data_IF_405918315919
#
_entry.id   IF_405918315919
#
_cell.length_a   1.000
_cell.length_b   1.000
_cell.length_c   1.000
_cell.angle_alpha   90.00
_cell.angle_beta   90.00
_cell.angle_gamma   90.00
#
_symmetry.space_group_name_H-M   'P 1'
#
loop_
_entity.id
_entity.type
_entity.pdbx_description
1 polymer ?
#
# COMPACT_ATOMS: atom_id res chain seq x y z
N UNK A 1 -3.63 -26.14 11.36
CA UNK A 1 -2.72 -26.80 9.79
C UNK A 1 -2.62 -27.92 9.60
N UNK A 2 -1.97 -28.46 10.40
CA UNK A 2 -1.14 -29.99 10.53
C UNK A 2 -2.44 -30.90 10.66
N UNK A 3 -3.82 -30.70 11.33
CA UNK A 3 -4.72 -31.28 11.65
C UNK A 3 -5.34 -31.59 10.31
N UNK A 4 -5.64 -30.54 9.65
CA UNK A 4 -6.79 -30.08 8.41
C UNK A 4 -5.97 -30.99 6.87
N UNK A 5 -4.68 -31.11 7.11
CA UNK A 5 -3.69 -32.08 6.38
C UNK A 5 -3.73 -33.01 6.20
N UNK A 6 -4.05 -33.53 7.50
CA UNK A 6 -4.17 -34.85 8.20
C UNK A 6 -5.98 -35.76 7.54
N UNK A 7 -6.77 -34.95 8.15
CA UNK A 7 -7.53 -35.02 7.48
C UNK A 7 -8.25 -34.91 5.79
N UNK A 8 -7.66 -33.98 5.50
CA UNK A 8 -7.95 -33.97 3.97
C UNK A 8 -6.98 -35.20 3.23
N UNK A 9 -5.76 -35.74 3.80
CA UNK A 9 -5.25 -36.98 3.46
C UNK A 9 -6.07 -38.70 3.83
N UNK A 10 -6.70 -37.92 4.97
CA UNK A 10 -7.49 -39.26 5.36
C UNK A 10 -9.00 -39.48 4.83
N UNK A 11 -9.23 -38.00 4.12
CA UNK A 11 -10.88 -38.00 3.06
C UNK A 11 -10.19 -38.97 1.99
N UNK A 12 -11.02 -40.06 1.52
CA UNK A 12 -11.36 -40.74 0.38
C UNK A 12 -11.77 -39.90 -1.32
N UNK A 13 -11.23 -40.48 -2.13
CA UNK A 13 -11.55 -39.82 -3.63
C UNK A 13 -13.01 -39.52 -3.91
N UNK A 14 -14.62 -40.47 -3.38
CA UNK A 14 -15.82 -39.81 -3.00
C UNK A 14 -15.98 -38.24 -2.29
N UNK A 15 -14.80 -38.23 -1.69
CA UNK A 15 -15.18 -37.09 -0.33
C UNK A 15 -14.26 -35.37 -0.85
N UNK A 16 -14.17 -35.83 -1.89
CA UNK A 16 -13.72 -34.47 -2.93
C UNK A 16 -13.71 -32.72 -2.01
N UNK A 17 -15.48 -32.84 -2.34
CA UNK A 17 -15.82 -31.70 -0.98
C UNK A 17 -14.71 -31.21 0.39
N UNK A 18 -15.24 -32.68 1.32
CA UNK A 18 -14.71 -32.60 2.41
C UNK A 18 -12.91 -31.89 2.42
N UNK A 19 -12.28 -32.63 1.36
CA UNK A 19 -11.06 -32.32 1.14
C UNK A 19 -10.78 -30.85 1.03
N UNK A 20 -11.48 -30.18 -0.24
CA UNK A 20 -11.69 -28.58 -0.81
C UNK A 20 -12.01 -27.92 0.44
N UNK A 21 -13.21 -28.58 1.36
CA UNK A 21 -13.13 -27.46 2.74
C UNK A 21 -11.72 -27.46 3.46
N UNK A 22 -11.09 -28.49 3.73
CA UNK A 22 -10.10 -28.44 4.37
C UNK A 22 -8.54 -27.53 4.23
N UNK A 23 -8.99 -27.47 2.45
CA UNK A 23 -8.02 -26.55 1.82
C UNK A 23 -8.26 -24.77 2.21
N UNK A 24 -9.31 -25.31 2.23
CA UNK A 24 -10.03 -23.57 2.40
C UNK A 24 -9.96 -22.93 3.96
N UNK A 25 -10.40 -23.57 4.72
CA UNK A 25 -9.82 -23.06 6.46
C UNK A 25 -8.00 -23.63 6.40
N UNK A 26 -7.60 -24.50 5.74
CA UNK A 26 -5.67 -24.03 5.68
C UNK A 26 -5.50 -22.75 5.19
N UNK A 27 -6.21 -22.13 3.65
CA UNK A 27 -5.78 -20.90 2.95
C UNK A 27 -6.12 -19.85 4.66
N UNK A 28 -7.26 -20.29 4.93
CA UNK A 28 -7.70 -19.17 5.97
C UNK A 28 -6.92 -18.67 7.04
N UNK A 29 -6.86 -19.79 7.84
CA UNK A 29 -5.67 -20.15 8.74
C UNK A 29 -4.21 -19.20 8.12
N UNK A 30 -3.83 -19.52 7.27
CA UNK A 30 -2.72 -19.08 6.42
C UNK A 30 -2.77 -17.36 6.14
N UNK A 31 -4.18 -16.96 5.67
CA UNK A 31 -3.89 -15.67 5.64
C UNK A 31 -3.68 -15.14 7.06
N UNK A 32 -4.40 -15.58 7.92
CA UNK A 32 -4.50 -14.94 9.21
C UNK A 32 -3.41 -15.10 9.80
N UNK A 33 -2.33 -15.56 9.03
CA UNK A 33 -0.60 -16.20 9.79
C UNK A 33 0.37 -15.17 8.57
N UNK A 34 -0.46 -14.78 7.73
CA UNK A 34 0.56 -13.83 6.65
C UNK A 34 1.48 -14.93 6.01
N UNK A 35 0.57 -16.21 5.79
CA UNK A 35 1.85 -17.06 4.89
C UNK A 35 1.11 -17.19 3.35
N UNK A 36 1.47 -15.80 2.76
CA UNK A 36 0.97 -15.99 1.15
C UNK A 36 1.64 -16.98 0.25
N UNK A 37 2.72 -17.42 0.45
CA UNK A 37 2.95 -18.38 -0.53
C UNK A 37 2.21 -19.70 -0.93
N UNK A 38 2.37 -20.14 -2.28
CA UNK A 38 1.55 -21.06 -2.32
C UNK A 38 -0.13 -21.64 -2.49
N UNK A 39 -0.40 -20.85 -1.09
CA UNK A 39 -1.88 -21.21 -0.84
C UNK A 39 -3.10 -20.69 -2.49
N UNK A 40 -2.08 -19.86 -3.25
CA UNK A 40 -3.33 -19.03 -4.54
C UNK A 40 -3.61 -20.40 -4.86
N UNK A 41 -2.98 -20.91 -5.82
CA UNK A 41 -3.84 -22.72 -6.97
C UNK A 41 -4.39 -23.47 -6.15
N UNK A 42 -4.01 -23.82 -4.87
CA UNK A 42 -4.97 -24.60 -3.95
C UNK A 42 -6.06 -24.32 -3.74
N UNK A 43 -6.30 -22.97 -3.10
CA UNK A 43 -7.59 -22.29 -3.17
C UNK A 43 -8.47 -22.15 -4.26
N UNK A 44 -7.71 -21.67 -5.37
CA UNK A 44 -8.60 -21.87 -6.74
C UNK A 44 -9.25 -23.07 -7.01
N UNK A 45 -8.80 -24.28 -6.28
CA UNK A 45 -8.75 -25.60 -7.21
C UNK A 45 -10.53 -26.45 -6.12
N UNK A 46 -9.89 -25.50 -4.92
CA UNK A 46 -10.51 -25.88 -4.03
C UNK A 46 -12.03 -25.39 -4.17
N UNK A 47 -11.97 -23.84 -4.86
CA UNK A 47 -13.34 -23.13 -4.85
C UNK A 47 -14.20 -24.08 -6.32
N UNK A 48 -13.39 -24.20 -7.25
CA UNK A 48 -14.08 -25.04 -8.17
C UNK A 48 -14.68 -26.14 -8.11
N UNK A 49 -14.06 -27.00 -7.10
CA UNK A 49 -14.16 -28.39 -6.54
C UNK A 49 -15.66 -28.40 -6.21
N UNK A 50 -16.09 -26.86 -5.34
CA UNK A 50 -17.44 -26.36 -4.45
C UNK A 50 -18.32 -26.31 -5.44
N UNK A 51 -17.18 -25.21 -6.24
CA UNK A 51 -18.85 -24.55 -7.21
C UNK A 51 -19.42 -26.28 -7.74
N UNK A 52 -18.51 -27.31 -8.66
CA UNK A 52 -19.11 -28.10 -9.26
C UNK A 52 -19.48 -28.77 -8.37
N UNK A 53 -20.07 -28.87 -7.55
CA UNK A 53 -20.44 -29.88 -6.27
C UNK A 53 -21.88 -29.12 -5.62
N UNK A 54 -21.93 -27.82 -6.52
CA UNK A 54 -23.03 -27.19 -5.53
C UNK A 54 -22.91 -26.25 -4.18
N UNK A 55 -22.06 -26.73 -3.49
CA UNK A 55 -21.40 -25.87 -2.55
C UNK A 55 -21.05 -24.56 -2.68
N UNK A 56 -22.03 -24.02 -2.89
CA UNK A 56 -22.38 -22.44 -2.80
C UNK A 56 -21.63 -21.66 -1.63
N UNK A 57 -22.22 -22.02 -0.80
CA UNK A 57 -21.53 -20.87 0.50
C UNK A 57 -19.91 -21.21 0.76
N UNK A 58 -19.46 -22.42 0.78
CA UNK A 58 -17.57 -22.43 1.01
C UNK A 58 -17.13 -22.05 -0.39
N UNK A 59 -17.89 -21.99 -1.60
CA UNK A 59 -17.32 -21.72 -2.82
C UNK A 59 -16.94 -19.91 -2.60
N UNK A 60 -17.97 -19.37 -2.19
CA UNK A 60 -18.26 -18.06 -2.39
C UNK A 60 -17.02 -17.56 -0.99
N UNK A 61 -17.04 -18.10 0.27
CA UNK A 61 -15.89 -17.63 1.37
C UNK A 61 -14.93 -18.22 0.45
N UNK A 62 -14.28 -19.13 -0.29
CA UNK A 62 -13.18 -19.38 -0.64
C UNK A 62 -12.76 -18.25 -1.83
N UNK A 63 -14.15 -17.91 -2.35
CA UNK A 63 -13.64 -16.82 -3.42
C UNK A 63 -13.11 -15.23 -2.23
N UNK A 64 -13.63 -15.75 -1.27
CA UNK A 64 -13.39 -13.86 -0.86
C UNK A 64 -12.07 -14.38 -0.20
N UNK A 65 -11.72 -15.24 0.59
CA UNK A 65 -9.93 -15.44 0.66
C UNK A 65 -9.22 -15.02 -0.15
N UNK A 66 -9.40 -15.58 -1.78
CA UNK A 66 -8.61 -14.94 -3.16
C UNK A 66 -8.67 -13.42 -2.94
N UNK A 67 -10.38 -12.88 -2.79
CA UNK A 67 -10.09 -11.03 -2.92
C UNK A 67 -8.97 -10.82 -1.88
N UNK A 68 -9.06 -11.30 -0.37
CA UNK A 68 -8.38 -10.90 0.80
C UNK A 68 -6.78 -11.19 0.64
N UNK A 69 -6.47 -12.23 -0.33
CA UNK A 69 -5.05 -12.45 -0.60
C UNK A 69 -4.60 -11.71 -1.25
N UNK A 70 -5.23 -11.51 -2.84
CA UNK A 70 -4.96 -10.24 -3.57
C UNK A 70 -4.93 -8.57 -2.97
N UNK A 71 -5.67 -8.36 -2.21
CA UNK A 71 -5.47 -7.48 -1.60
C UNK A 71 -4.27 -7.21 -0.23
N UNK A 72 -3.99 -8.19 -0.14
CA UNK A 72 -2.53 -8.09 0.98
C UNK A 72 -1.51 -8.32 0.40
N UNK A 73 -1.17 -9.08 -1.17
CA UNK A 73 -0.16 -8.84 -2.46
C UNK A 73 -0.35 -7.08 -2.86
N UNK A 74 -1.12 -6.41 -3.06
CA UNK A 74 -1.41 -5.16 -3.91
C UNK A 74 -1.86 -5.76 -4.92
N UNK A 75 -2.82 -6.60 -5.86
CA UNK A 75 -3.05 -6.55 -7.00
C UNK A 75 -4.52 -6.53 -6.56
N UNK A 76 -4.58 -4.96 -6.75
CA UNK A 76 -6.15 -4.71 -6.54
C UNK A 76 -7.03 -5.16 -7.34
N UNK A 77 -7.13 -4.76 -8.57
CA UNK A 77 -7.99 -5.44 -10.17
C UNK A 77 -8.41 -7.03 -9.82
N UNK A 78 -7.46 -7.67 -9.66
CA UNK A 78 -7.73 -8.85 -9.18
C UNK A 78 -8.46 -9.09 -8.07
N UNK A 79 -8.11 -8.45 -6.92
CA UNK A 79 -9.01 -8.30 -5.42
C UNK A 79 -10.55 -8.05 -6.02
N UNK A 80 -11.01 -6.68 -6.48
CA UNK A 80 -11.93 -6.31 -7.42
C UNK A 80 -12.61 -7.04 -7.65
N UNK A 81 -12.29 -7.29 -9.10
CA UNK A 81 -13.00 -8.41 -10.06
C UNK A 81 -13.14 -9.59 -9.00
N UNK A 82 -12.37 -10.51 -8.46
CA UNK A 82 -13.06 -11.26 -7.70
C UNK A 82 -14.02 -11.03 -6.53
N UNK A 83 -14.20 -9.72 -6.17
CA UNK A 83 -15.00 -9.28 -4.68
C UNK A 83 -16.54 -8.97 -5.80
N UNK A 84 -16.40 -8.66 -7.16
CA UNK A 84 -17.81 -8.49 -7.46
C UNK A 84 -18.28 -9.16 -8.20
N UNK A 85 -18.04 -10.39 -8.65
CA UNK A 85 -18.14 -11.88 -8.78
C UNK A 85 -18.93 -12.55 -7.51
N UNK A 86 -18.44 -11.85 -6.54
CA UNK A 86 -19.58 -12.63 -4.90
C UNK A 86 -20.64 -11.94 -4.72
N UNK A 87 -21.82 -12.91 -4.59
CA UNK A 87 -22.80 -12.52 -3.86
C UNK A 87 -23.01 -12.47 -2.36
N UNK A 88 -22.68 -11.66 -1.13
CA UNK A 88 -22.44 -11.24 -0.46
C UNK A 88 -23.68 -12.03 0.30
N UNK A 89 -25.13 -12.03 -0.18
CA UNK A 89 -26.07 -13.18 0.29
C UNK A 89 -25.96 -14.26 1.02
N UNK A 90 -24.93 -14.97 0.11
CA UNK A 90 -24.83 -16.11 0.37
C UNK A 90 -23.82 -16.41 1.47
N UNK A 91 -23.46 -15.37 2.02
CA UNK A 91 -22.30 -15.55 3.28
C UNK A 91 -23.37 -15.45 4.76
N UNK A 92 -22.41 -16.28 5.79
CA UNK A 92 -23.20 -15.92 7.00
C UNK A 92 -22.47 -14.47 7.18
N UNK A 93 -23.01 -13.81 8.80
CA UNK A 93 -22.90 -12.44 9.02
C UNK A 93 -21.61 -12.59 9.37
N UNK A 94 -20.72 -13.37 9.62
CA UNK A 94 -18.90 -13.43 9.75
C UNK A 94 -18.90 -12.53 8.51
N UNK A 95 -18.72 -13.66 7.82
CA UNK A 95 -18.06 -13.76 6.60
C UNK A 95 -18.47 -12.60 5.33
N UNK A 96 -19.89 -12.04 5.49
CA UNK A 96 -20.11 -10.85 5.23
C UNK A 96 -19.35 -9.15 5.74
N UNK A 97 -18.92 -9.40 7.07
CA UNK A 97 -17.99 -8.36 7.13
C UNK A 97 -16.67 -7.93 7.00
N UNK A 98 -15.93 -9.89 6.85
CA UNK A 98 -14.92 -10.02 6.15
C UNK A 98 -15.06 -9.66 4.82
N UNK A 99 -16.20 -9.59 3.94
CA UNK A 99 -16.31 -9.08 2.60
C UNK A 99 -16.29 -7.77 2.46
N UNK A 100 -17.17 -6.94 3.15
CA UNK A 100 -16.90 -5.74 3.42
C UNK A 100 -16.00 -4.86 3.71
N UNK A 101 -14.88 -5.47 4.54
CA UNK A 101 -13.95 -4.94 5.02
C UNK A 101 -12.93 -5.65 4.07
N UNK A 102 -12.90 -6.09 3.20
CA UNK A 102 -11.98 -6.36 1.83
C UNK A 102 -12.36 -5.23 0.85
N UNK A 103 -13.58 -4.70 0.83
CA UNK A 103 -14.39 -3.90 0.01
C UNK A 103 -13.40 -2.39 0.89
N UNK A 104 -13.97 -2.38 2.21
CA UNK A 104 -13.37 -0.84 2.32
C UNK A 104 -11.60 -1.02 1.99
N UNK A 105 -10.60 -1.75 2.31
CA UNK A 105 -9.67 -1.61 2.18
C UNK A 105 -9.26 -1.76 0.68
N UNK A 106 -9.74 -2.03 -0.19
CA UNK A 106 -9.57 -1.96 -1.96
C UNK A 106 -10.41 -0.40 -2.20
N UNK A 107 -11.21 -0.07 -1.28
CA UNK A 107 -11.78 1.40 -2.24
C UNK A 107 -10.45 2.09 -1.01
N UNK A 108 -9.76 2.23 -0.26
CA UNK A 108 -9.23 2.76 0.54
C UNK A 108 -7.84 3.13 -0.32
N UNK A 109 -7.06 1.74 -0.70
CA UNK A 109 -6.52 1.62 -1.42
C UNK A 109 -6.21 2.70 -3.02
N UNK A 110 -7.53 2.82 -3.13
CA UNK A 110 -7.71 3.60 -4.36
C UNK A 110 -8.15 4.56 -4.33
N UNK A 111 -8.51 5.43 -3.07
CA UNK A 111 -8.37 6.84 -2.90
C UNK A 111 -10.17 6.91 -3.35
N UNK A 112 -10.78 5.97 -2.84
CA UNK A 112 -11.96 5.85 -3.45
C UNK A 112 -12.91 5.97 -1.60
N UNK A 113 -13.02 7.02 -0.65
CA UNK A 113 -13.11 7.35 0.48
C UNK A 113 -14.56 7.33 0.86
N UNK A 114 -15.39 8.22 0.19
CA UNK A 114 -16.84 7.29 0.24
C UNK A 114 -17.20 5.81 0.14
N UNK A 115 -16.87 5.33 -0.89
CA UNK A 115 -16.96 3.74 -1.13
C UNK A 115 -16.59 3.18 0.09
N UNK A 116 -15.10 3.77 0.73
CA UNK A 116 -14.95 2.75 2.15
C UNK A 116 -15.43 2.97 3.00
N UNK A 117 -16.20 4.28 3.53
CA UNK A 117 -17.14 4.84 4.46
C UNK A 117 -18.54 3.13 4.28
N UNK A 118 -18.91 3.99 2.95
CA UNK A 118 -20.22 2.55 3.08
C UNK A 118 -19.68 1.47 3.34
N UNK A 119 -18.38 0.51 2.86
CA UNK A 119 -18.56 -0.26 3.20
C UNK A 119 -17.82 -0.55 4.46
N UNK A 120 -17.24 0.02 5.30
CA UNK A 120 -17.12 -0.07 6.45
C UNK A 120 -18.43 0.23 7.36
N UNK A 121 -19.22 1.48 7.14
CA UNK A 121 -20.77 0.46 7.32
C UNK A 121 -21.27 -0.46 7.26
N UNK A 122 -21.52 -0.98 6.18
CA UNK A 122 -22.40 -2.70 6.11
C UNK A 122 -21.19 -3.59 6.73
N UNK A 123 -20.09 -3.56 7.22
CA UNK A 123 -19.05 -4.04 7.77
C UNK A 123 -20.03 -4.37 9.22
N UNK A 124 -19.84 -3.11 9.94
CA UNK A 124 -20.57 -2.75 11.18
C UNK A 124 -21.59 -3.17 11.38
N UNK A 125 -22.70 -2.85 10.23
CA UNK A 125 -23.91 -3.48 10.38
C UNK A 125 -23.95 -5.41 10.65
N UNK A 126 -22.73 -5.88 9.81
CA UNK A 126 -23.00 -7.48 9.39
C UNK A 126 -22.08 -8.00 10.94
N UNK A 127 -21.41 -6.95 11.74
CA UNK A 127 -20.28 -7.56 12.74
C UNK A 127 -21.62 -7.56 14.33
N UNK A 128 -22.45 -6.66 13.76
CA UNK A 128 -23.25 -6.46 14.75
C UNK A 128 -24.73 -7.96 14.60
N UNK A 129 -24.73 -8.24 13.78
CA UNK A 129 -25.33 -9.87 13.34
C UNK A 129 -24.74 -10.85 13.65
N UNK A 130 -23.30 -10.72 13.51
CA UNK A 130 -22.78 -11.98 13.86
C UNK A 130 -22.67 -11.90 15.07
N UNK A 131 -22.49 -11.05 15.90
CA UNK A 131 -22.50 -11.07 17.56
C UNK A 131 -21.27 -11.31 18.02
N UNK A 132 -19.90 -11.51 17.42
CA UNK A 132 -18.54 -11.46 17.30
C UNK A 132 -17.40 -10.39 17.50
N UNK A 133 -17.20 -10.24 18.76
CA UNK A 133 -16.75 -8.88 19.15
C UNK A 133 -15.58 -8.21 18.88
N UNK A 134 -14.42 -9.35 18.30
CA UNK A 134 -13.34 -9.52 17.70
C UNK A 134 -13.83 -9.14 16.25
N UNK A 135 -14.81 -9.42 15.65
CA UNK A 135 -14.75 -8.45 14.30
C UNK A 135 -15.66 -7.22 14.19
N UNK A 136 -16.22 -6.74 15.59
CA UNK A 136 -16.46 -5.27 15.57
C UNK A 136 -15.37 -5.04 15.60
N UNK A 137 -14.13 -5.34 16.77
CA UNK A 137 -12.94 -4.54 17.23
C UNK A 137 -12.55 -4.22 15.73
N UNK A 138 -12.14 -5.37 14.57
CA UNK A 138 -11.73 -5.38 13.15
C UNK A 138 -12.13 -3.99 12.57
N UNK A 139 -13.29 -4.42 12.43
CA UNK A 139 -14.11 -3.04 11.90
C UNK A 139 -13.79 -1.64 12.57
N UNK A 140 -14.27 -1.42 13.80
CA UNK A 140 -13.10 -0.30 13.94
C UNK A 140 -12.38 0.02 13.95
N UNK A 141 -10.99 -0.53 13.98
CA UNK A 141 -9.57 -0.45 13.59
C UNK A 141 -9.66 -0.23 12.47
N UNK A 142 -10.40 -1.03 11.42
CA UNK A 142 -10.15 -0.62 10.28
C UNK A 142 -10.88 0.77 9.70
N UNK A 143 -11.96 1.49 10.98
CA UNK A 143 -12.52 2.73 10.61
C UNK A 143 -11.51 4.21 11.40
N UNK A 144 -10.65 3.57 12.01
CA UNK A 144 -9.65 4.66 12.46
C UNK A 144 -8.76 5.33 11.45
N UNK A 145 -8.41 4.31 10.29
CA UNK A 145 -7.45 4.26 9.12
C UNK A 145 -8.05 5.92 8.48
N UNK A 146 -9.44 5.92 8.23
CA UNK A 146 -10.03 7.11 7.88
C UNK A 146 -9.86 8.07 8.79
N UNK A 147 -9.72 8.28 9.70
CA UNK A 147 -9.68 9.15 10.99
C UNK A 147 -8.48 9.76 11.50
N UNK A 148 -7.01 8.64 10.71
CA UNK A 148 -5.49 8.77 10.43
C UNK A 148 -5.00 9.87 9.45
N UNK A 149 -4.00 10.60 9.75
CA UNK A 149 -3.45 11.38 9.02
C UNK A 149 -2.84 10.17 8.11
N UNK A 150 -2.87 10.14 6.48
CA UNK A 150 -2.58 9.40 5.43
C UNK A 150 -1.39 10.14 4.98
N UNK A 151 -1.10 11.42 4.70
CA UNK A 151 -0.39 12.07 3.99
C UNK A 151 0.21 13.58 5.18
N UNK A 152 1.22 14.23 4.17
CA UNK A 152 1.55 15.68 4.71
C UNK A 152 1.38 16.43 3.03
N UNK A 153 0.63 17.49 3.44
CA UNK A 153 1.36 18.54 2.49
C UNK A 153 1.77 19.41 3.11
N UNK A 154 2.82 19.48 1.69
CA UNK A 154 3.79 20.83 2.03
C UNK A 154 3.45 21.72 0.90
N UNK A 155 3.44 22.88 1.34
CA UNK A 155 3.24 24.04 0.20
C UNK A 155 3.64 25.64 0.67
N UNK A 156 3.93 26.56 -0.09
CA UNK A 156 4.84 27.63 0.58
C UNK A 156 5.30 27.72 1.78
N UNK A 157 6.09 26.48 1.84
CA UNK A 157 6.65 26.46 3.20
C UNK A 157 6.35 25.73 4.42
N UNK A 158 4.54 26.02 4.78
CA UNK A 158 3.95 25.20 5.59
C UNK A 158 3.52 23.85 5.51
N UNK A 159 3.97 22.85 6.40
CA UNK A 159 3.32 22.02 6.33
C UNK A 159 2.00 21.62 7.33
N UNK A 160 1.02 20.82 6.85
CA UNK A 160 -0.11 20.32 7.31
C UNK A 160 -0.68 18.77 7.49
N UNK A 161 -1.00 18.01 8.39
CA UNK A 161 -1.37 16.51 7.65
C UNK A 161 -2.83 16.64 6.83
N UNK A 162 -2.47 15.40 6.52
CA UNK A 162 -4.09 14.99 5.57
C UNK A 162 -4.72 13.90 5.97
N UNK A 163 -6.28 14.03 6.11
CA UNK A 163 -6.88 12.90 6.08
C UNK A 163 -6.68 12.10 4.47
N UNK A 164 -7.44 10.85 4.68
CA UNK A 164 -7.32 10.01 3.56
C UNK A 164 -8.22 10.66 2.23
N UNK A 165 -9.21 11.52 2.10
CA UNK A 165 -10.03 12.28 1.73
C UNK A 165 -10.02 13.43 1.32
N UNK A 166 -8.67 14.33 2.10
CA UNK A 166 -8.15 15.44 1.68
C UNK A 166 -7.11 14.83 0.52
N UNK A 167 -6.26 13.97 0.87
CA UNK A 167 -5.22 13.67 -0.11
C UNK A 167 -5.94 13.02 -1.67
N UNK A 168 -7.28 12.38 -1.53
CA UNK A 168 -8.12 12.04 -2.50
C UNK A 168 -8.27 13.65 -3.15
N UNK A 169 -8.87 14.61 -2.37
CA UNK A 169 -9.16 16.14 -3.25
C UNK A 169 -7.94 16.45 -4.01
N UNK A 170 -6.86 16.71 -2.98
CA UNK A 170 -5.35 17.45 -3.49
C UNK A 170 -5.30 16.37 -5.17
N UNK A 171 -5.28 15.15 -5.13
CA UNK A 171 -4.96 14.46 -5.88
C UNK A 171 -6.27 14.35 -7.11
N UNK A 172 -7.05 14.48 -6.81
CA UNK A 172 -8.77 15.16 -7.86
C UNK A 172 -8.21 16.63 -8.46
N UNK A 173 -7.50 17.43 -7.98
CA UNK A 173 -7.61 18.74 -8.27
C UNK A 173 -6.76 19.22 -9.28
N UNK A 174 -6.42 20.07 -9.46
CA UNK A 174 -5.69 20.49 -11.25
C UNK A 174 -4.07 21.20 -10.31
N UNK A 175 -3.70 20.45 -8.92
CA UNK A 175 -2.65 21.42 -8.76
C UNK A 175 -1.27 20.41 -9.06
N UNK A 176 -0.39 20.72 -9.51
CA UNK A 176 0.86 20.35 -9.41
C UNK A 176 1.25 19.69 -8.46
N UNK A 177 1.11 18.48 -8.85
CA UNK A 177 1.52 17.59 -6.67
C UNK A 177 2.77 16.20 -6.80
N UNK A 178 4.08 16.72 -6.45
CA UNK A 178 5.06 15.85 -6.46
C UNK A 178 4.52 14.89 -5.21
N UNK A 179 4.21 13.65 -5.86
CA UNK A 179 3.78 12.48 -4.47
C UNK A 179 4.98 11.96 -4.58
N UNK A 180 5.26 12.47 -3.24
CA UNK A 180 6.19 11.92 -2.25
C UNK A 180 6.24 10.21 -1.72
N UNK A 181 4.90 9.76 -1.86
CA UNK A 181 4.42 8.40 -1.27
C UNK A 181 4.57 7.65 -2.65
N UNK A 182 4.35 7.85 -3.39
CA UNK A 182 4.54 6.72 -4.82
C UNK A 182 5.58 7.41 -6.16
N UNK A 183 6.70 8.26 -5.81
CA UNK A 183 7.27 9.27 -6.20
C UNK A 183 7.26 9.67 -7.89
N UNK A 184 6.40 10.09 -7.85
CA UNK A 184 5.36 10.46 -8.84
C UNK A 184 5.47 12.41 -9.29
N UNK A 185 5.78 12.63 -10.20
CA UNK A 185 4.98 14.23 -10.22
C UNK A 185 3.67 14.32 -11.19
N UNK A 186 2.83 15.01 -10.86
CA UNK A 186 1.49 14.48 -11.42
C UNK A 186 0.52 15.87 -11.65
N UNK A 187 -0.02 15.90 -12.17
CA UNK A 187 -1.22 17.24 -12.70
C UNK A 187 -2.65 16.88 -13.58
N UNK A 188 -3.40 16.71 -12.81
CA UNK A 188 -4.43 15.87 -13.30
C UNK A 188 -4.72 14.67 -13.83
N UNK A 189 -4.71 13.93 -14.68
CA UNK A 189 -4.80 13.04 -15.51
C UNK A 189 -2.96 12.57 -16.31
N UNK A 190 -2.29 13.30 -16.31
CA UNK A 190 -1.00 13.37 -16.41
C UNK A 190 0.49 13.07 -15.63
N UNK A 191 0.62 12.27 -15.49
CA UNK A 191 1.66 11.15 -14.47
C UNK A 191 2.67 10.88 -15.13
N UNK A 192 4.21 11.88 -14.06
CA UNK A 192 5.30 11.37 -14.99
C UNK A 192 6.48 10.48 -13.30
N UNK A 193 6.46 9.61 -13.94
CA UNK A 193 7.30 8.34 -12.50
C UNK A 193 8.22 8.91 -12.43
N UNK A 194 9.18 9.03 -11.59
CA UNK A 194 10.08 9.38 -10.84
C UNK A 194 11.08 8.20 -9.62
N UNK A 195 10.63 6.94 -9.59
CA UNK A 195 10.92 6.10 -8.92
C UNK A 195 12.19 5.30 -8.99
N UNK A 196 12.32 5.37 -10.30
CA UNK A 196 13.53 4.42 -10.85
C UNK A 196 15.19 5.32 -11.18
N UNK A 197 14.46 6.90 -10.38
CA UNK A 197 15.39 7.88 -11.06
C UNK A 197 15.37 9.00 -9.67
N UNK A 198 16.05 8.86 -8.69
CA UNK A 198 15.86 9.12 -6.97
C UNK A 198 16.41 10.42 -6.94
N UNK A 199 17.46 10.79 -8.21
CA UNK A 199 18.20 12.10 -8.03
C UNK A 199 17.02 12.85 -8.80
N UNK A 200 16.14 12.70 -9.84
CA UNK A 200 15.00 13.75 -10.12
C UNK A 200 14.02 13.81 -9.61
N UNK A 201 13.79 12.49 -8.94
CA UNK A 201 12.78 12.63 -7.55
C UNK A 201 13.35 13.73 -6.76
N UNK A 202 14.43 13.92 -6.12
CA UNK A 202 14.88 14.79 -5.01
C UNK A 202 14.64 16.15 -5.46
N UNK A 203 15.15 16.30 -7.07
CA UNK A 203 15.26 17.60 -7.44
C UNK A 203 13.94 18.35 -7.70
N UNK A 204 12.70 17.28 -7.97
CA UNK A 204 11.11 17.68 -8.01
C UNK A 204 10.69 17.96 -6.54
N UNK A 205 11.24 16.91 -5.58
CA UNK A 205 10.70 17.41 -4.48
C UNK A 205 11.40 18.16 -3.96
N UNK A 206 12.69 18.69 -3.97
CA UNK A 206 13.20 20.06 -3.82
C UNK A 206 12.49 21.47 -4.09
N UNK A 207 12.40 21.42 -5.17
CA UNK A 207 11.59 22.78 -5.97
C UNK A 207 10.25 22.65 -5.46
N UNK A 208 9.77 21.79 -5.55
CA UNK A 208 7.96 22.03 -5.20
C UNK A 208 7.65 22.11 -3.59
N UNK A 209 8.70 21.79 -2.72
CA UNK A 209 8.89 22.51 -1.53
C UNK A 209 9.14 23.80 -1.54
N UNK A 210 9.77 24.39 -2.17
CA UNK A 210 10.18 25.46 -1.99
C UNK A 210 9.22 26.44 -2.70
N UNK A 211 8.67 25.95 -3.48
CA UNK A 211 7.37 26.91 -4.69
C UNK A 211 6.71 27.72 -3.85
N UNK A 212 6.45 28.69 -4.09
CA UNK A 212 6.75 29.57 -5.12
C UNK A 212 8.29 29.92 -5.69
N UNK A 213 9.35 30.01 -4.52
CA UNK A 213 10.51 30.52 -4.71
C UNK A 213 11.36 29.37 -5.21
N UNK A 214 12.71 29.84 -5.85
CA UNK A 214 13.75 29.26 -6.37
C UNK A 214 14.61 28.33 -5.29
N UNK A 215 15.37 27.30 -5.64
CA UNK A 215 16.17 26.53 -4.77
C UNK A 215 17.68 26.77 -5.13
N UNK A 216 18.47 27.60 -4.18
CA UNK A 216 20.00 27.34 -4.67
C UNK A 216 20.45 26.46 -5.20
N UNK A 217 21.63 26.16 -5.91
CA UNK A 217 22.60 25.33 -6.79
C UNK A 217 23.02 24.84 -5.53
N UNK A 218 23.78 25.10 -4.54
CA UNK A 218 24.38 24.22 -3.27
C UNK A 218 23.24 23.17 -2.88
N UNK A 219 21.82 23.83 -2.22
CA UNK A 219 20.87 23.36 -1.43
C UNK A 219 19.97 21.94 -2.15
N UNK A 220 20.15 22.47 -3.79
CA UNK A 220 19.79 20.91 -4.68
C UNK A 220 20.81 20.17 -4.99
N UNK A 221 22.43 20.84 -5.07
CA UNK A 221 23.48 19.03 -4.72
C UNK A 221 23.49 18.71 -3.19
N UNK A 222 23.13 19.36 -2.45
CA UNK A 222 22.80 18.54 -1.05
C UNK A 222 21.74 17.81 -1.56
N UNK A 223 20.65 17.67 -1.50
CA UNK A 223 19.19 16.85 -1.89
C UNK A 223 19.49 16.33 -2.90
N UNK A 224 20.08 16.57 -3.36
CA UNK A 224 20.36 15.14 -4.75
C UNK A 224 20.90 14.36 -4.67
N UNK A 225 22.12 15.08 -3.99
CA UNK A 225 23.69 13.96 -3.68
C UNK A 225 23.99 13.54 -2.74
N UNK A 226 23.16 13.90 -1.45
CA UNK A 226 23.99 13.92 -0.31
C UNK A 226 25.19 14.43 0.04
N UNK A 227 26.00 15.28 -1.13
CA UNK A 227 27.25 15.73 -0.23
C UNK A 227 27.17 17.03 0.10
N UNK A 228 27.88 17.12 1.00
CA UNK A 228 27.94 18.72 2.39
C UNK A 228 29.21 19.15 1.38
N UNK A 229 29.83 18.95 0.34
CA UNK A 229 31.00 19.80 -0.44
C UNK A 229 29.86 20.21 -2.01
N UNK A 230 30.37 20.85 -2.12
CA UNK A 230 29.88 22.05 -3.74
C UNK A 230 31.11 22.18 -4.19
N UNK A 231 31.55 21.27 -5.32
CA UNK A 231 32.63 21.65 -6.01
C UNK A 231 31.91 22.04 -7.85
N UNK A 232 32.94 22.16 -8.26
CA UNK A 232 32.92 21.90 -10.08
C UNK A 232 32.19 21.07 -10.39
N UNK A 233 32.71 19.76 -10.81
CA UNK A 233 32.23 18.60 -10.59
C UNK A 233 30.72 18.32 -10.03
N UNK A 234 30.29 18.84 -8.74
CA UNK A 234 28.86 18.27 -8.09
C UNK A 234 28.04 19.70 -8.92
N UNK A 235 28.32 21.06 -9.76
CA UNK A 235 27.61 21.95 -10.78
C UNK A 235 27.95 21.18 -11.88
N UNK A 236 28.72 20.81 -12.28
CA UNK A 236 28.33 19.93 -13.49
C UNK A 236 27.38 19.06 -13.48
N UNK A 237 27.21 18.01 -12.53
CA UNK A 237 26.29 16.68 -12.40
C UNK A 237 25.08 17.55 -12.42
N UNK A 238 24.45 18.76 -11.74
CA UNK A 238 23.56 19.25 -11.68
C UNK A 238 23.18 19.75 -12.54
N UNK A 239 23.58 20.06 -13.38
CA UNK A 239 23.30 20.79 -15.01
C UNK A 239 22.92 19.54 -15.59
N UNK A 240 23.58 18.65 -15.96
CA UNK A 240 22.92 17.09 -16.12
C UNK A 240 21.60 16.76 -15.76
N UNK A 241 21.29 16.63 -14.32
CA UNK A 241 20.31 16.04 -13.69
C UNK A 241 19.19 16.73 -14.10
N UNK A 242 19.13 18.82 -13.76
CA UNK A 242 18.53 19.44 -14.46
C UNK A 242 17.94 19.16 -15.69
N UNK A 243 19.05 19.06 -16.37
CA UNK A 243 18.29 18.87 -18.12
C UNK A 243 17.56 17.48 -18.35
N UNK A 244 18.05 16.79 -17.75
CA UNK A 244 17.06 15.53 -17.83
C UNK A 244 15.65 15.09 -16.62
N UNK A 245 15.42 16.09 -15.70
CA UNK A 245 14.50 16.37 -14.98
C UNK A 245 13.50 17.51 -16.13
N UNK A 246 14.42 18.56 -16.75
CA UNK A 246 13.42 19.18 -17.50
C UNK A 246 12.78 18.31 -18.77
N UNK A 247 13.46 17.17 -19.02
CA UNK A 247 12.56 16.82 -19.98
C UNK A 247 11.59 15.53 -19.55
N UNK A 248 12.08 15.05 -18.85
CA UNK A 248 10.32 14.23 -18.28
C UNK A 248 9.58 15.17 -17.57
N UNK A 249 9.67 16.69 -16.97
CA UNK A 249 8.68 16.72 -16.51
C UNK A 249 8.06 18.26 -17.28
N UNK A 250 8.42 18.17 -18.53
CA UNK A 250 8.42 19.09 -19.86
C UNK A 250 6.56 18.93 -19.85
N UNK A 251 5.73 18.15 -19.84
CA UNK A 251 4.55 18.21 -19.69
C UNK A 251 4.00 18.81 -18.84
N UNK A 252 4.06 18.71 -17.91
CA UNK A 252 3.59 19.38 -16.45
C UNK A 252 4.01 20.77 -16.13
N UNK A 253 5.47 21.12 -15.98
CA UNK A 253 5.66 22.56 -15.38
C UNK A 253 7.09 22.50 -16.39
N UNK A 254 7.96 23.67 -16.20
CA UNK A 254 8.88 24.08 -16.43
C UNK A 254 9.69 24.25 -15.38
N UNK A 255 11.66 24.33 -16.06
CA UNK A 255 12.35 24.49 -14.55
C UNK A 255 13.35 25.93 -15.50
N UNK A 256 12.67 26.81 -14.45
CA UNK A 256 13.96 28.08 -15.06
C UNK A 256 14.84 28.10 -14.12
N UNK A 257 16.31 28.37 -15.01
CA UNK A 257 16.94 29.17 -14.07
C UNK A 257 17.16 30.28 -13.63
N UNK A 258 17.77 30.50 -12.48
CA UNK A 258 17.49 31.88 -11.24
C UNK A 258 18.67 32.59 -11.12
N UNK A 259 19.14 33.50 -11.18
CA UNK A 259 20.41 33.57 -10.18
C UNK A 259 21.49 32.96 -9.05
N UNK A 260 20.11 32.40 -8.29
CA UNK A 260 21.04 31.36 -7.13
C UNK A 260 20.79 30.01 -7.93
N UNK A 261 19.87 29.72 -8.23
CA UNK A 261 19.70 28.31 -8.32
C UNK A 261 18.38 27.93 -9.77
N UNK A 262 17.48 26.81 -9.61
CA UNK A 262 16.40 26.79 -9.98
C UNK A 262 15.18 27.20 -9.60
N UNK A 263 14.33 27.39 -10.47
CA UNK A 263 12.26 27.51 -9.41
C UNK A 263 11.66 26.37 -10.36
N UNK A 264 10.87 26.04 -9.90
CA UNK A 264 9.76 25.24 -10.57
C UNK A 264 8.68 26.38 -11.07
N UNK A 265 8.31 26.19 -12.54
CA UNK A 265 6.94 26.44 -13.05
C UNK A 265 5.49 25.66 -13.69
N UNK A 266 4.55 25.73 -12.95
CA UNK A 266 3.49 24.17 -13.37
C UNK A 266 2.99 25.08 -14.47
N UNK A 267 2.61 24.00 -15.71
CA UNK A 267 1.86 24.36 -16.75
C UNK A 267 0.61 24.23 -16.48
N UNK A 268 -0.10 25.23 -16.66
CA UNK A 268 -1.38 25.19 -16.48
C UNK A 268 -1.99 25.12 -15.04
N UNK A 269 -1.51 24.35 -13.57
CA UNK A 269 -1.93 24.42 -12.74
C UNK A 269 -1.28 25.58 -11.87
N UNK A 270 -1.92 26.36 -10.90
CA UNK A 270 -2.23 27.67 -10.43
C UNK A 270 -0.74 27.79 -9.67
N UNK A 271 -0.67 26.63 -9.00
CA UNK A 271 0.28 26.27 -7.50
C UNK A 271 0.79 24.41 -7.82
N UNK A 272 1.97 24.70 -7.11
CA UNK A 272 2.84 23.34 -7.11
C UNK A 272 2.79 22.99 -5.38
N UNK A 273 2.64 21.64 -4.93
CA UNK A 273 2.48 21.15 -4.08
C UNK A 273 3.46 20.18 -3.69
N UNK A 274 3.73 19.53 -2.49
CA UNK A 274 4.29 17.92 -2.48
C UNK A 274 3.36 17.28 -1.40
N UNK A 275 3.12 16.35 -1.68
CA UNK A 275 2.42 15.68 -1.07
C UNK A 275 3.89 14.30 0.06
N UNK A 276 3.52 14.34 0.74
CA UNK A 276 4.72 14.14 1.74
C UNK A 276 4.70 12.75 2.44
N UNK A 277 4.77 11.50 3.07
CA UNK A 277 5.00 10.71 3.48
C UNK A 277 4.28 11.33 4.82
N UNK A 278 3.29 10.56 5.81
CA UNK A 278 3.21 11.05 7.14
C UNK A 278 4.41 10.67 8.31
N UNK A 279 4.87 9.79 7.82
CA UNK A 279 6.33 9.69 8.80
C UNK A 279 7.52 9.44 7.56
N UNK A 280 8.55 10.21 7.86
CA UNK A 280 9.99 10.11 6.92
C UNK A 280 10.92 9.05 7.61
N UNK A 281 10.26 7.77 7.14
CA UNK A 281 11.51 6.75 7.63
C UNK A 281 11.92 5.88 6.63
N UNK A 282 13.01 5.32 6.77
CA UNK A 282 13.74 4.39 5.36
C UNK A 282 12.90 3.14 6.05
N UNK A 283 12.24 2.41 5.01
CA UNK A 283 11.77 1.14 5.10
C UNK A 283 10.27 1.41 5.41
N UNK A 284 9.53 2.65 5.24
CA UNK A 284 8.68 3.01 5.24
C UNK A 284 7.65 2.21 4.87
N UNK A 285 8.03 1.50 3.72
CA UNK A 285 6.53 0.13 3.31
C UNK A 285 6.60 -1.11 3.89
N UNK A 286 7.69 -1.50 4.50
CA UNK A 286 7.84 -2.27 5.52
C UNK A 286 7.19 -2.36 6.52
N UNK A 287 7.39 -1.43 7.00
CA UNK A 287 6.82 -0.90 8.46
C UNK A 287 5.30 -0.62 8.24
N UNK A 288 4.84 -0.28 6.94
CA UNK A 288 3.33 -0.37 6.46
C UNK A 288 2.98 -1.54 6.92
N UNK A 289 3.39 -2.53 6.41
CA UNK A 289 2.75 -3.97 6.43
C UNK A 289 2.70 -4.57 7.86
N UNK A 290 3.82 -3.97 8.45
CA UNK A 290 4.02 -4.73 9.92
C UNK A 290 2.74 -4.28 10.65
N UNK A 291 2.41 -2.90 10.75
CA UNK A 291 1.59 -1.61 11.54
C UNK A 291 0.27 -2.60 11.57
N UNK A 292 -0.31 -3.27 10.83
CA UNK A 292 -1.58 -4.55 10.81
C UNK A 292 -1.29 -5.01 12.06
N UNK A 293 -0.13 -5.27 13.02
CA UNK A 293 0.01 -6.30 14.19
C UNK A 293 0.26 -7.47 14.23
N UNK A 294 0.14 -7.95 13.27
CA UNK A 294 0.34 -9.48 12.74
C UNK A 294 1.90 -9.44 12.31
N UNK A 295 2.06 -10.96 12.61
CA UNK A 295 3.46 -11.48 12.75
C UNK A 295 3.88 -12.05 11.00
N UNK A 296 4.99 -11.35 10.47
CA UNK A 296 5.02 -11.72 8.56
C UNK A 296 6.16 -12.72 8.45
N UNK A 297 6.48 -12.71 7.43
CA UNK A 297 7.77 -13.77 7.38
C UNK A 297 7.96 -12.79 5.95
N UNK A 298 9.58 -12.99 5.73
CA UNK A 298 10.01 -11.91 4.77
C UNK A 298 10.36 -12.47 3.47
N UNK A 299 9.56 -13.70 3.33
CA UNK A 299 9.14 -13.90 1.78
C UNK A 299 7.74 -13.25 1.71
N UNK A 300 6.74 -13.15 2.54
CA UNK A 300 5.29 -12.87 2.43
C UNK A 300 5.62 -10.83 2.59
N UNK A 301 6.12 -10.52 3.12
CA UNK A 301 6.74 -9.07 2.81
C UNK A 301 7.21 -8.70 1.60
N UNK A 302 8.24 -9.71 0.99
CA UNK A 302 8.72 -9.71 -0.28
C UNK A 302 7.35 -9.60 -1.63
N UNK A 303 6.37 -10.44 -1.23
CA UNK A 303 5.55 -10.95 -2.13
C UNK A 303 4.33 -9.31 -2.06
N UNK A 304 4.27 -9.04 -1.04
CA UNK A 304 3.33 -7.96 -0.56
C UNK A 304 4.04 -6.54 -1.58
N UNK A 305 5.44 -6.63 -1.06
CA UNK A 305 6.04 -5.14 -1.55
C UNK A 305 6.36 -5.59 -3.19
N UNK A 306 6.42 -6.82 -3.72
CA UNK A 306 6.78 -6.70 -5.31
C UNK A 306 8.18 -6.75 -5.47
N UNK A 307 9.45 -6.90 -4.48
CA UNK A 307 10.60 -6.81 -4.17
C UNK A 307 11.24 -8.37 -3.84
N UNK A 308 12.41 -8.12 -4.14
CA UNK A 308 13.17 -9.29 -3.71
C UNK A 308 13.31 -9.52 -1.98
N UNK A 309 13.26 -11.32 -1.50
CA UNK A 309 13.25 -11.04 -0.18
C UNK A 309 14.93 -10.77 0.26
N UNK A 310 15.41 -10.77 -0.19
CA UNK A 310 17.20 -10.20 -0.07
C UNK A 310 16.85 -8.75 0.39
N UNK A 311 16.07 -7.95 -0.73
CA UNK A 311 15.90 -6.51 -0.18
C UNK A 311 15.48 -6.34 1.19
N UNK A 312 14.20 -6.77 1.08
CA UNK A 312 13.37 -7.28 2.34
C UNK A 312 13.98 -7.30 3.69
N UNK A 313 14.99 -8.19 3.57
CA UNK A 313 16.01 -9.25 4.88
C UNK A 313 16.76 -8.09 5.32
N UNK A 314 17.09 -7.50 3.65
CA UNK A 314 18.32 -5.77 4.57
C UNK A 314 17.43 -5.20 5.37
N UNK A 315 16.34 -4.58 4.57
CA UNK A 315 15.30 -3.41 5.61
C UNK A 315 14.94 -4.02 6.93
N UNK A 316 14.70 -5.27 7.00
CA UNK A 316 14.20 -5.69 8.59
C UNK A 316 15.30 -5.70 9.59
N UNK A 317 16.82 -6.40 8.91
CA UNK A 317 17.83 -6.32 9.55
C UNK A 317 17.86 -4.40 10.06
N UNK A 318 18.26 -3.50 9.21
CA UNK A 318 18.00 -2.29 9.80
C UNK A 318 17.25 -2.08 10.42
N UNK A 319 15.85 -1.86 10.69
CA UNK A 319 14.63 -1.55 11.32
C UNK A 319 14.70 -2.34 12.79
N UNK A 320 15.46 -3.41 12.24
CA UNK A 320 15.99 -4.48 13.91
C UNK A 320 16.91 -3.74 14.64
N UNK A 321 17.83 -3.16 14.14
CA UNK A 321 18.76 -2.34 14.36
C UNK A 321 18.95 -1.02 15.27
N UNK A 322 17.83 -0.35 14.79
CA UNK A 322 17.05 0.79 15.02
C UNK A 322 15.86 0.29 15.98
N UNK A 323 15.34 -0.89 16.69
CA UNK A 323 14.93 -1.06 17.62
C UNK A 323 12.94 -0.98 17.43
N UNK A 324 12.56 -0.63 15.45
CA UNK A 324 11.66 -0.45 14.98
C UNK A 324 10.93 -1.92 14.60
N UNK A 325 11.51 -3.49 14.79
CA UNK A 325 10.83 -4.11 14.55
C UNK A 325 11.47 -5.09 15.33
N UNK A 326 11.03 -6.73 15.83
CA UNK A 326 10.81 -7.72 16.54
C UNK A 326 11.26 -8.68 15.53
N UNK A 327 11.94 -9.97 16.06
CA UNK A 327 11.99 -10.93 15.59
C UNK A 327 11.76 -12.23 16.40
N UNK A 328 10.98 -12.70 15.99
CA UNK A 328 9.79 -14.10 16.53
C UNK A 328 10.62 -15.55 15.54
N UNK A 329 11.13 -16.91 16.63
CA UNK A 329 11.17 -17.90 16.18
C UNK A 329 12.59 -17.62 15.69
N UNK A 330 12.91 -18.49 14.96
CA UNK A 330 14.72 -19.16 14.22
C UNK A 330 14.25 -19.58 12.94
N UNK A 331 15.54 -20.06 12.29
CA UNK A 331 15.28 -20.51 10.95
C UNK A 331 14.18 -20.12 10.07
N UNK A 332 13.49 -21.02 9.45
CA UNK A 332 12.57 -20.90 8.37
C UNK A 332 11.24 -20.51 9.06
N UNK A 333 10.92 -21.03 10.01
CA UNK A 333 10.14 -20.54 11.21
C UNK A 333 10.44 -18.46 11.90
N UNK A 334 11.38 -18.02 11.31
CA UNK A 334 11.32 -16.35 11.59
C UNK A 334 10.43 -15.95 10.89
N UNK A 335 9.95 -14.99 12.21
CA UNK A 335 8.86 -14.00 11.62
C UNK A 335 9.14 -12.34 12.50
N UNK A 336 8.33 -11.52 11.48
CA UNK A 336 8.82 -10.38 12.11
C UNK A 336 7.57 -9.45 12.44
N UNK A 337 7.68 -8.57 13.60
CA UNK A 337 6.44 -8.10 14.06
C UNK A 337 7.24 -6.67 14.64
N UNK A 338 6.01 -5.33 14.09
CA UNK A 338 6.84 -4.40 14.92
C UNK A 338 5.31 -4.28 16.32
N UNK A 339 5.62 -3.25 17.45
CA UNK A 339 4.91 -2.69 18.24
C UNK A 339 3.92 -1.50 17.34
N UNK A 340 2.54 -1.36 17.93
CA UNK A 340 1.72 -0.77 16.97
C UNK A 340 2.07 0.80 16.86
N UNK A 341 2.41 1.03 16.02
CA UNK A 341 2.95 2.79 15.55
C UNK A 341 1.80 3.39 15.23
N UNK A 342 1.35 4.70 16.75
CA UNK A 342 0.37 5.33 16.31
C UNK A 342 0.48 6.22 15.35
N UNK A 343 -0.69 6.83 14.79
CA UNK A 343 -0.34 7.66 13.37
C UNK A 343 0.07 7.43 12.25
N UNK A 344 0.61 5.59 11.97
CA UNK A 344 0.88 5.17 11.13
C UNK A 344 -0.04 4.60 9.76
N UNK A 345 -0.54 5.61 8.60
CA UNK A 345 -1.63 5.04 7.92
C UNK A 345 -0.58 4.37 7.09
N UNK A 346 -1.05 3.26 6.77
CA UNK A 346 -0.81 2.08 5.79
C UNK A 346 -1.19 1.95 4.27
N UNK A 347 -2.23 3.11 4.11
CA UNK A 347 -2.82 3.21 2.56
C UNK A 347 -2.04 3.44 1.64
N UNK A 348 -1.27 4.62 1.44
CA UNK A 348 -0.72 5.08 0.92
C UNK A 348 0.92 4.71 0.62
N UNK A 349 1.61 4.32 1.75
CA UNK A 349 2.70 3.67 1.69
C UNK A 349 2.74 1.74 1.05
N UNK A 350 1.74 1.37 0.93
CA UNK A 350 1.01 0.36 0.27
C UNK A 350 0.90 -0.34 -1.13
N UNK A 351 1.78 -0.90 -1.67
CA UNK A 351 1.87 -0.88 -3.23
C UNK A 351 0.54 -1.17 -3.75
N UNK A 352 0.30 -0.20 -4.95
CA UNK A 352 -0.91 -0.10 -5.37
C UNK A 352 -0.31 0.77 -6.87
N UNK A 353 -1.57 -0.22 -8.21
CA UNK A 353 -0.90 1.04 -9.08
C UNK A 353 -1.18 2.41 -8.81
N UNK A 354 -0.79 2.92 -9.80
CA UNK A 354 -0.98 4.52 -9.71
C UNK A 354 -2.46 4.58 -10.48
N UNK A 355 -2.89 5.65 -9.70
CA UNK A 355 -4.03 6.21 -10.64
C UNK A 355 -4.02 6.55 -11.54
N UNK A 356 -4.32 5.41 -12.36
CA UNK A 356 -4.85 6.24 -14.21
C UNK A 356 -5.81 6.85 -13.85
N UNK A 357 -5.75 8.51 -14.37
CA UNK A 357 -6.76 9.16 -15.03
C UNK A 357 -8.16 9.01 -16.09
#
# INVERSE_FOLDING_TARGET
KELLRRAARAFGPREAVSRARCVVAEAEIGLVSRELGGTGKALAAARAMLEEHGDRVNAAHAGLLEARRFLLIGRLDEAEGKLAGLDPALLPPASRTAHALVAAGIAMRRLRTDAAREALARAGRSARLAGIPALTAEVESAARVLCTPAARLVAGGEERPLLLEEVEAVLASDLLVVDACRFVVRQGGAVVPLASRPVLFALARALGEAWPADVSRAALIRRAFGSKLTDESHRARLRVEVGRFRAEVRPLAEVTATERGFALAPRGAREAVVLARPIEEEHAAVLALLADGESWSSSALALALGTSQRTVQRALDALATAGKVERLGRGRARRWITAPVPGFTTTLLLPAPLPVG
#
